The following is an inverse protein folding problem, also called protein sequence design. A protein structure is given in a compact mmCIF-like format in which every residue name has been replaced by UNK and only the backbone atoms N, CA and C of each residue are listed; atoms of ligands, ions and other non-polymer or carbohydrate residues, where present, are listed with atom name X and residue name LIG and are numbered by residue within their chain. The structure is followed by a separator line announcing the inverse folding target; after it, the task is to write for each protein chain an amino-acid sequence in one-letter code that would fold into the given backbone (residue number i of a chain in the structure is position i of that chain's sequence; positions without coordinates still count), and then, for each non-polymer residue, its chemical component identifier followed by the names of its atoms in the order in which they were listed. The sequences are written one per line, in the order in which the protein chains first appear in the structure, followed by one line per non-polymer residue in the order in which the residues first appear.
data_IF_060542495261
#
_entry.id   IF_060542495261
#
_cell.length_a   1.000
_cell.length_b   1.000
_cell.length_c   1.000
_cell.angle_alpha   90.00
_cell.angle_beta   90.00
_cell.angle_gamma   90.00
#
_symmetry.space_group_name_H-M   'P 1'
#
loop_
_entity.id
_entity.type
_entity.pdbx_description
1 polymer ?
#
# COMPACT_ATOMS: atom_id res chain seq x y z
N UNK A 1 12.83 -5.37 19.83
CA UNK A 1 11.55 -4.43 20.18
C UNK A 1 10.34 -5.16 19.59
N UNK A 2 9.18 -4.85 20.02
CA UNK A 2 7.94 -5.37 19.77
C UNK A 2 7.03 -4.05 19.06
N UNK A 3 6.71 -4.24 17.63
CA UNK A 3 5.67 -3.31 17.34
C UNK A 3 4.59 -3.09 17.93
N UNK A 4 3.96 -1.84 18.36
CA UNK A 4 2.36 -1.30 18.46
C UNK A 4 1.80 -1.52 16.87
N UNK A 5 0.66 -1.99 17.43
CA UNK A 5 -0.25 -1.88 15.94
C UNK A 5 -1.40 -1.14 16.31
N UNK A 6 -1.80 -0.02 15.41
CA UNK A 6 -2.91 0.84 16.23
C UNK A 6 -3.55 1.03 14.43
N UNK A 7 -4.95 1.74 14.75
CA UNK A 7 -5.58 2.43 13.30
C UNK A 7 -4.48 3.56 13.13
N UNK A 8 -4.59 3.58 11.52
CA UNK A 8 -4.50 4.58 10.51
C UNK A 8 -5.04 5.81 10.97
N UNK A 9 -4.04 6.86 11.35
CA UNK A 9 -4.35 8.39 11.11
C UNK A 9 -3.75 9.06 9.95
N UNK A 10 -4.70 10.41 9.74
CA UNK A 10 -3.92 11.06 8.53
C UNK A 10 -2.22 11.89 8.59
N UNK A 11 -1.73 11.89 9.86
CA UNK A 11 -0.17 11.97 10.20
C UNK A 11 0.45 11.00 10.17
N UNK A 12 -0.32 9.65 9.41
CA UNK A 12 0.82 8.26 9.08
C UNK A 12 1.19 8.75 8.12
N UNK A 13 0.27 9.35 6.90
CA UNK A 13 0.51 9.44 5.88
C UNK A 13 1.97 9.41 4.90
N UNK A 14 2.80 10.41 5.31
CA UNK A 14 4.19 10.67 4.32
C UNK A 14 4.74 9.38 4.64
N UNK A 15 4.69 8.48 6.05
CA UNK A 15 5.63 7.35 6.40
C UNK A 15 4.93 6.18 5.73
N UNK A 16 3.66 5.86 5.20
CA UNK A 16 3.07 4.93 5.24
C UNK A 16 3.24 5.09 3.54
N UNK A 17 3.01 5.75 2.77
CA UNK A 17 3.42 6.15 1.29
C UNK A 17 4.68 5.93 0.85
N UNK A 18 5.83 6.73 1.70
CA UNK A 18 7.11 6.07 1.77
C UNK A 18 7.53 4.65 1.54
N UNK A 19 7.15 4.18 3.21
CA UNK A 19 7.15 2.77 3.29
C UNK A 19 6.81 1.98 1.71
N UNK A 20 5.45 2.27 0.97
CA UNK A 20 4.83 1.54 0.35
C UNK A 20 5.86 1.77 -1.23
N UNK A 21 6.60 3.00 -1.09
CA UNK A 21 7.53 3.28 -2.27
C UNK A 21 8.67 2.30 -2.15
N UNK A 22 9.46 2.29 -1.09
CA UNK A 22 9.73 1.15 -0.92
C UNK A 22 9.93 -0.31 -1.48
N UNK A 23 8.77 -0.91 -0.33
CA UNK A 23 8.23 -1.93 -0.96
C UNK A 23 8.21 -2.71 -2.31
N UNK A 24 7.37 -1.85 -3.25
CA UNK A 24 7.08 -1.99 -4.53
C UNK A 24 8.08 -1.63 -5.31
N UNK A 25 9.16 -0.59 -4.78
CA UNK A 25 10.21 -0.79 -5.77
C UNK A 25 10.73 -1.97 -6.46
N UNK A 26 11.30 -2.88 -5.60
CA UNK A 26 11.37 -4.21 -6.16
C UNK A 26 11.24 -4.87 -6.70
N UNK A 27 9.35 -4.88 -6.75
CA UNK A 27 8.47 -5.39 -7.28
C UNK A 27 8.28 -5.29 -8.67
N UNK A 28 8.10 -4.07 -8.59
CA UNK A 28 8.00 -3.58 -10.17
C UNK A 28 9.05 -3.20 -10.88
N UNK A 29 10.58 -3.45 -10.16
CA UNK A 29 11.59 -4.06 -11.20
C UNK A 29 11.37 -5.24 -11.76
N UNK A 30 11.22 -6.27 -10.88
CA UNK A 30 11.13 -7.80 -11.45
C UNK A 30 9.95 -7.55 -12.41
N UNK A 31 9.05 -6.83 -11.90
CA UNK A 31 7.78 -6.89 -12.79
C UNK A 31 8.54 -6.92 -14.42
N UNK A 32 8.61 -5.27 -14.86
CA UNK A 32 9.37 -4.84 -15.94
C UNK A 32 10.63 -5.89 -16.43
N UNK A 33 11.02 -6.28 -16.15
CA UNK A 33 12.03 -7.52 -16.59
C UNK A 33 11.16 -8.78 -17.04
N UNK A 34 9.58 -9.06 -16.44
CA UNK A 34 9.31 -10.13 -16.97
C UNK A 34 7.64 -10.21 -17.75
N UNK A 35 7.27 -8.93 -17.89
CA UNK A 35 6.59 -8.94 -18.62
C UNK A 35 6.85 -7.98 -20.22
N UNK A 36 6.69 -8.04 -21.50
CA UNK A 36 6.66 -7.61 -22.35
C UNK A 36 6.72 -6.30 -22.07
N UNK A 37 7.27 -5.18 -22.90
CA UNK A 37 7.76 -3.40 -22.56
C UNK A 37 6.55 -2.97 -23.02
N UNK A 38 5.87 -3.28 -24.37
CA UNK A 38 4.54 -2.57 -24.70
C UNK A 38 3.90 -2.85 -23.78
N UNK A 39 3.54 -4.08 -23.12
CA UNK A 39 2.05 -4.38 -21.87
C UNK A 39 2.56 -3.30 -20.93
N UNK A 40 4.15 -3.38 -20.35
CA UNK A 40 4.10 -2.73 -19.04
C UNK A 40 4.27 -0.90 -19.46
N UNK A 41 4.23 -0.89 -20.38
CA UNK A 41 4.48 0.61 -20.90
C UNK A 41 2.77 1.09 -21.26
N UNK A 42 1.94 0.13 -21.66
CA UNK A 42 1.05 0.32 -21.89
C UNK A 42 -0.13 0.96 -20.50
N UNK A 43 0.22 -0.21 -19.44
CA UNK A 43 -0.03 -0.26 -18.10
C UNK A 43 -0.02 1.27 -17.41
N UNK A 44 1.83 1.17 -17.30
CA UNK A 44 2.02 2.00 -16.51
C UNK A 44 3.01 3.50 -17.38
N UNK A 45 2.41 4.11 -18.04
CA UNK A 45 2.91 5.18 -18.67
C UNK A 45 3.35 6.61 -18.69
N UNK A 46 3.38 6.85 -17.45
CA UNK A 46 3.48 7.74 -16.44
C UNK A 46 4.68 7.24 -15.26
N UNK A 47 5.10 5.74 -15.06
CA UNK A 47 5.68 4.97 -14.76
C UNK A 47 4.57 4.20 -13.42
N UNK A 48 5.04 3.37 -12.86
CA UNK A 48 4.46 2.69 -11.99
C UNK A 48 3.87 3.27 -10.81
N UNK A 49 5.04 4.30 -10.25
CA UNK A 49 5.05 4.88 -8.89
C UNK A 49 3.51 6.11 -9.07
N UNK A 50 3.49 6.63 -10.03
CA UNK A 50 2.56 7.90 -10.22
C UNK A 50 1.27 6.76 -9.83
N UNK A 51 0.51 6.05 -10.34
CA UNK A 51 -0.55 4.95 -10.38
C UNK A 51 -0.63 4.47 -8.99
N UNK A 52 0.02 3.85 -8.62
CA UNK A 52 0.25 3.09 -6.94
C UNK A 52 0.00 4.08 -5.90
N UNK A 53 0.76 5.38 -5.67
CA UNK A 53 0.65 6.29 -4.89
C UNK A 53 -0.34 6.87 -4.91
N UNK A 54 -1.15 7.30 -5.81
CA UNK A 54 -2.71 7.54 -6.53
C UNK A 54 -3.75 6.63 -5.60
N UNK A 55 -3.53 5.04 -5.91
CA UNK A 55 -4.31 4.19 -5.65
C UNK A 55 -4.03 3.90 -3.86
N UNK A 56 -2.69 3.75 -3.36
CA UNK A 56 -2.49 4.45 -2.03
C UNK A 56 -3.30 5.02 -1.46
N UNK A 57 -3.08 6.53 -1.86
CA UNK A 57 -3.66 7.64 -1.49
C UNK A 57 -5.29 7.63 -0.97
N UNK A 58 -5.87 7.24 -2.31
CA UNK A 58 -6.79 6.79 -2.18
C UNK A 58 -7.40 5.67 -1.00
N UNK A 59 -6.87 4.93 -1.24
CA UNK A 59 -7.39 3.97 -0.31
C UNK A 59 -7.91 4.51 1.20
N UNK A 60 -6.24 5.34 1.45
CA UNK A 60 -6.10 5.85 3.24
C UNK A 60 -7.66 6.73 3.12
N UNK A 61 -7.79 7.65 2.38
CA UNK A 61 -8.85 8.69 2.44
C UNK A 61 -10.27 7.64 2.48
N UNK A 62 -10.39 6.92 1.74
CA UNK A 62 -11.97 5.71 1.77
C UNK A 62 -11.77 4.86 2.66
N UNK A 63 -10.68 4.39 3.41
CA UNK A 63 -10.82 3.38 4.41
C UNK A 63 -9.65 3.13 5.51
N UNK A 64 -10.05 4.18 6.04
CA UNK A 64 -9.00 4.50 7.04
C UNK A 64 -9.12 4.10 8.08
N UNK A 65 -10.67 3.69 8.62
CA UNK A 65 -10.16 2.94 9.58
C UNK A 65 -10.30 1.38 9.71
N UNK A 66 -10.19 0.79 8.43
CA UNK A 66 -9.56 -0.45 8.23
C UNK A 66 -8.39 -0.66 7.93
N UNK A 67 -7.45 0.29 7.90
CA UNK A 67 -5.99 0.76 7.78
C UNK A 67 -4.99 0.46 8.74
N UNK A 68 -4.17 -0.28 9.15
CA UNK A 68 -3.55 -0.70 10.64
C UNK A 68 -1.91 -0.04 9.95
N UNK A 69 -1.93 0.45 10.88
CA UNK A 69 0.08 0.78 10.98
C UNK A 69 0.62 -0.06 12.92
N UNK A 70 1.98 -0.46 11.76
CA UNK A 70 2.53 -0.95 12.97
C UNK A 70 3.96 0.18 13.45
N UNK A 71 3.76 0.03 14.56
CA UNK A 71 4.82 1.24 15.40
C UNK A 71 6.16 0.70 15.87
N UNK A 72 7.47 1.24 15.88
CA UNK A 72 8.31 1.11 16.57
C UNK A 72 8.47 2.39 17.18
N UNK A 73 7.99 2.86 18.45
CA UNK A 73 8.57 3.73 19.52
C UNK A 73 6.98 4.77 18.39
N UNK A 74 7.75 5.98 17.68
CA UNK A 74 6.09 6.70 16.74
C UNK A 74 6.85 6.25 15.15
N UNK A 75 7.94 5.40 15.04
CA UNK A 75 8.33 5.49 13.89
C UNK A 75 6.84 4.48 12.75
N UNK A 76 6.29 4.52 12.12
CA UNK A 76 5.97 3.70 11.06
C UNK A 76 6.68 2.39 10.47
N UNK A 77 6.36 1.44 10.80
CA UNK A 77 7.59 0.01 10.38
C UNK A 77 6.78 -0.95 9.62
N UNK A 78 5.34 -0.65 8.82
CA UNK A 78 4.44 -1.57 8.52
C UNK A 78 3.36 -0.80 8.13
N UNK A 79 2.56 -1.24 7.45
CA UNK A 79 0.90 -1.11 7.70
C UNK A 79 0.48 -1.82 6.88
N UNK A 80 -1.10 -2.11 6.77
CA UNK A 80 -1.99 -3.04 6.00
C UNK A 80 -3.62 -2.46 6.14
N UNK A 81 -4.32 -2.31 4.84
CA UNK A 81 -5.62 -2.35 4.87
C UNK A 81 -6.45 -3.28 4.87
N UNK A 82 -7.26 -3.45 5.17
CA UNK A 82 -8.10 -4.82 5.19
C UNK A 82 -9.66 -4.23 4.51
N UNK A 83 -10.67 -5.06 3.64
CA UNK A 83 -11.85 -5.32 3.27
C UNK A 83 -12.73 -6.53 3.72
N UNK A 84 -13.48 -6.15 4.10
CA UNK A 84 -14.47 -6.71 5.25
C UNK A 84 -15.70 -7.07 4.43
N UNK A 85 -15.90 -8.34 3.75
CA UNK A 85 -17.06 -8.96 3.31
C UNK A 85 -17.99 -9.52 4.46
N UNK A 86 -19.21 -8.85 4.66
CA UNK A 86 -20.25 -9.28 5.49
C UNK A 86 -20.91 -10.00 5.25
N UNK A 87 -20.93 -10.21 3.78
CA UNK A 87 -22.39 -10.98 3.13
C UNK A 87 -21.71 -12.47 3.15
N UNK A 88 -20.18 -12.76 2.86
CA UNK A 88 -19.87 -13.98 2.76
C UNK A 88 -19.16 -14.43 4.06
N UNK A 89 -18.88 -13.72 5.02
CA UNK A 89 -17.79 -13.66 6.29
C UNK A 89 -16.43 -13.65 5.77
N UNK A 90 -15.90 -13.35 4.88
CA UNK A 90 -14.55 -13.18 4.21
C UNK A 90 -13.96 -11.54 4.79
N UNK A 91 -12.43 -11.87 4.72
CA UNK A 91 -11.65 -10.39 4.74
C UNK A 91 -10.83 -10.72 4.06
N UNK A 92 -10.59 -9.81 3.36
CA UNK A 92 -9.10 -9.77 2.81
C UNK A 92 -7.90 -8.34 2.80
N UNK A 93 -5.98 -9.21 3.00
CA UNK A 93 -5.76 -7.93 2.60
C UNK A 93 -6.11 -6.88 1.40
N UNK A 94 -6.04 -6.07 1.66
CA UNK A 94 -6.56 -4.84 0.47
C UNK A 94 -4.81 -3.65 0.04
N UNK A 95 -4.09 -4.28 -0.55
CA UNK A 95 -3.16 -3.40 -0.94
C UNK A 95 -2.96 -3.76 -2.31
N UNK A 96 -3.00 -2.60 -3.05
CA UNK A 96 -3.06 -2.43 -4.84
C UNK A 96 -1.74 -2.65 -5.89
#
# INVERSE_FOLDING_TARGET
MIPRVVTYLPQHRPAVVELSERAWEPVFAQLRENVPSYVYNAFYPRGWWERQQHDIETLLDEEAEQTLVALIGDEVCGWVSVRLHKEDSMGEIYIL
#
